data_IF_955933270334
#
_entry.id   IF_955933270334
#
_cell.length_a   1.000
_cell.length_b   1.000
_cell.length_c   1.000
_cell.angle_alpha   90.00
_cell.angle_beta   90.00
_cell.angle_gamma   90.00
#
_symmetry.space_group_name_H-M   'P 1'
#
loop_
_entity.id
_entity.type
_entity.pdbx_description
1 polymer ?
#
# COMPACT_ATOMS: atom_id res chain seq x y z
N UNK A 1 -26.46 26.76 -9.17
CA UNK A 1 -26.28 25.23 -9.41
C UNK A 1 -26.04 24.77 -10.95
N UNK A 2 -26.57 25.55 -12.00
CA UNK A 2 -26.03 25.21 -13.32
C UNK A 2 -24.67 25.86 -14.00
N UNK A 3 -24.70 27.22 -13.59
CA UNK A 3 -22.91 27.56 -13.53
C UNK A 3 -22.04 27.05 -13.26
N UNK A 4 -22.33 26.68 -11.88
CA UNK A 4 -21.15 26.05 -11.06
C UNK A 4 -20.86 24.15 -11.61
N UNK A 5 -21.85 23.34 -12.12
CA UNK A 5 -21.61 22.78 -13.39
C UNK A 5 -20.96 22.67 -14.24
N UNK A 6 -21.49 23.89 -15.20
CA UNK A 6 -20.90 23.92 -16.25
C UNK A 6 -19.55 24.41 -16.41
N UNK A 7 -19.24 25.33 -15.24
CA UNK A 7 -17.80 24.99 -14.61
C UNK A 7 -17.14 23.60 -14.43
N UNK A 8 -17.25 22.87 -13.52
CA UNK A 8 -17.36 21.69 -13.23
C UNK A 8 -16.58 20.79 -14.61
N UNK A 9 -17.81 20.99 -15.49
CA UNK A 9 -17.99 20.03 -16.89
C UNK A 9 -16.49 20.40 -17.76
N UNK A 10 -15.98 22.01 -17.30
CA UNK A 10 -14.86 22.80 -18.12
C UNK A 10 -13.24 22.31 -17.70
N UNK A 11 -13.84 21.97 -16.22
CA UNK A 11 -12.08 21.68 -15.88
C UNK A 11 -12.40 19.87 -15.50
N UNK A 12 -13.51 19.47 -15.79
CA UNK A 12 -13.56 18.34 -15.61
C UNK A 12 -12.96 17.61 -17.14
N UNK A 13 -13.35 18.23 -17.84
CA UNK A 13 -13.06 17.91 -19.52
C UNK A 13 -10.96 18.46 -19.35
N UNK A 14 -10.72 19.50 -19.16
CA UNK A 14 -8.90 19.82 -19.12
C UNK A 14 -8.60 18.56 -18.09
N UNK A 15 -9.20 18.28 -17.03
CA UNK A 15 -8.40 17.64 -16.06
C UNK A 15 -7.87 15.98 -16.93
N UNK A 16 -9.73 15.18 -18.03
CA UNK A 16 -9.15 14.24 -18.23
C UNK A 16 -8.15 14.33 -19.61
N UNK A 17 -8.43 15.40 -20.43
CA UNK A 17 -7.54 15.82 -21.42
C UNK A 17 -5.62 15.69 -21.19
N UNK A 18 -5.18 16.28 -19.72
CA UNK A 18 -4.04 16.16 -18.71
C UNK A 18 -3.65 14.69 -18.22
N UNK A 19 -4.70 14.31 -17.72
CA UNK A 19 -4.42 12.35 -17.58
C UNK A 19 -4.13 12.32 -18.30
N UNK A 20 -4.62 12.25 -19.88
CA UNK A 20 -4.15 11.67 -21.15
C UNK A 20 -2.94 11.47 -21.66
N UNK A 21 -2.51 13.25 -21.79
CA UNK A 21 -0.86 13.68 -21.70
C UNK A 21 -0.16 12.79 -20.41
N UNK A 22 -0.31 13.08 -19.48
CA UNK A 22 0.02 11.91 -18.27
C UNK A 22 0.45 10.58 -18.67
N UNK A 23 -0.81 9.69 -19.19
CA UNK A 23 -0.66 8.33 -19.72
C UNK A 23 0.59 8.56 -20.46
N UNK A 24 0.33 9.43 -21.75
CA UNK A 24 1.23 9.09 -23.38
C UNK A 24 2.69 9.12 -22.50
N UNK A 25 2.62 10.06 -21.70
CA UNK A 25 4.38 10.36 -21.58
C UNK A 25 4.80 8.76 -20.41
N UNK A 26 3.77 8.00 -19.71
CA UNK A 26 4.31 7.11 -18.81
C UNK A 26 4.54 6.12 -19.81
N UNK A 27 3.58 6.01 -20.84
CA UNK A 27 3.76 4.93 -21.64
C UNK A 27 5.39 4.88 -22.46
N UNK A 28 5.87 5.87 -22.68
CA UNK A 28 7.31 6.24 -23.57
C UNK A 28 8.22 5.90 -22.28
N UNK A 29 8.46 6.17 -21.38
CA UNK A 29 8.95 5.71 -20.13
C UNK A 29 8.74 4.39 -20.17
N UNK A 30 8.35 3.68 -19.74
CA UNK A 30 7.27 2.24 -20.17
C UNK A 30 8.49 1.11 -20.58
N UNK A 31 7.75 2.15 -21.87
CA UNK A 31 8.49 1.69 -23.32
C UNK A 31 10.10 1.52 -23.37
N UNK A 32 10.33 2.37 -23.35
CA UNK A 32 11.97 2.99 -23.16
C UNK A 32 12.92 2.72 -21.98
N UNK A 33 11.97 2.09 -20.48
CA UNK A 33 12.81 1.25 -19.64
C UNK A 33 13.31 2.54 -18.95
N UNK A 34 13.32 3.82 -19.16
CA UNK A 34 13.83 4.58 -18.53
C UNK A 34 13.78 4.93 -16.60
N UNK A 35 12.46 4.15 -16.39
CA UNK A 35 12.08 4.51 -14.91
C UNK A 35 13.14 3.64 -14.16
N UNK A 36 14.00 2.38 -14.73
CA UNK A 36 15.23 1.72 -14.63
C UNK A 36 15.96 2.42 -13.62
N UNK A 37 16.83 3.75 -14.56
CA UNK A 37 17.79 4.23 -14.05
C UNK A 37 17.34 5.11 -12.96
N UNK A 38 15.98 6.02 -12.61
CA UNK A 38 15.61 6.69 -11.33
C UNK A 38 15.61 6.10 -10.00
N UNK A 39 16.59 4.68 -9.75
CA UNK A 39 16.00 4.05 -8.83
C UNK A 39 14.30 3.53 -8.37
N UNK A 40 13.53 3.85 -8.98
CA UNK A 40 12.59 3.37 -8.97
C UNK A 40 12.09 2.10 -8.72
N UNK A 41 10.97 1.30 -8.20
CA UNK A 41 10.80 -0.24 -7.96
C UNK A 41 10.43 -0.80 -9.07
N UNK A 42 9.61 0.24 -9.98
CA UNK A 42 8.28 0.31 -10.57
C UNK A 42 7.94 1.17 -11.66
N UNK A 43 7.34 1.19 -12.71
CA UNK A 43 6.26 2.53 -13.22
C UNK A 43 5.54 3.21 -12.04
N UNK A 44 4.87 2.57 -11.81
CA UNK A 44 3.64 2.95 -10.94
C UNK A 44 4.27 3.56 -9.75
N UNK A 45 5.58 3.06 -8.87
CA UNK A 45 6.23 3.83 -8.10
C UNK A 45 6.82 5.02 -8.81
N UNK A 46 7.28 4.99 -9.43
CA UNK A 46 7.68 6.19 -10.61
C UNK A 46 7.10 7.04 -10.25
N UNK A 47 5.47 6.65 -10.89
CA UNK A 47 4.72 7.87 -11.34
C UNK A 47 4.14 8.51 -10.16
N UNK A 48 3.90 7.38 -9.08
CA UNK A 48 3.51 8.13 -7.76
C UNK A 48 4.06 8.85 -6.95
N UNK A 49 5.78 8.69 -6.71
CA UNK A 49 6.66 9.28 -6.12
C UNK A 49 6.50 10.72 -7.08
N UNK A 50 6.70 11.25 -8.63
CA UNK A 50 6.91 12.46 -9.14
C UNK A 50 5.27 13.15 -9.36
N UNK A 51 4.35 12.46 -9.57
CA UNK A 51 3.73 13.32 -9.49
C UNK A 51 2.47 13.30 -8.05
N UNK A 52 3.31 12.68 -7.38
CA UNK A 52 2.12 12.71 -5.62
C UNK A 52 1.30 12.26 -5.65
N UNK A 53 0.34 11.28 -6.63
CA UNK A 53 -1.10 10.44 -6.84
C UNK A 53 -0.50 9.41 -5.66
N UNK A 54 -1.63 8.73 -5.19
CA UNK A 54 -1.75 7.60 -4.68
C UNK A 54 -1.36 6.39 -5.69
N UNK A 55 -0.63 5.44 -4.92
CA UNK A 55 -0.38 4.11 -5.66
C UNK A 55 -1.67 3.71 -6.20
N UNK A 56 -2.56 3.45 -5.78
CA UNK A 56 -3.68 2.80 -6.41
C UNK A 56 -4.14 4.10 -8.14
N UNK A 57 -3.86 5.11 -8.05
CA UNK A 57 -3.66 6.01 -8.77
C UNK A 57 -2.82 5.85 -9.70
N UNK A 58 -1.49 5.82 -9.68
CA UNK A 58 -0.36 4.93 -10.27
C UNK A 58 -0.94 3.94 -11.10
N UNK A 59 -1.01 3.26 -10.78
CA UNK A 59 -1.43 1.43 -10.68
C UNK A 59 -2.00 1.92 -12.06
N UNK A 60 -3.30 2.83 -11.80
CA UNK A 60 -4.42 2.93 -13.05
C UNK A 60 -3.57 3.74 -14.31
N UNK A 61 -2.64 4.86 -14.08
CA UNK A 61 -2.07 5.68 -15.07
C UNK A 61 -1.16 4.32 -15.48
N UNK A 62 -0.40 3.66 -15.26
CA UNK A 62 0.77 2.71 -15.53
C UNK A 62 -0.24 1.45 -16.38
N UNK A 63 -1.50 1.00 -15.90
CA UNK A 63 -1.73 0.18 -16.43
C UNK A 63 -2.92 0.46 -18.19
N UNK A 64 -3.40 1.92 -17.99
CA UNK A 64 -3.40 2.77 -19.37
C UNK A 64 -2.26 3.21 -20.30
N UNK A 65 -1.51 3.37 -19.40
CA UNK A 65 -0.06 3.26 -20.30
C UNK A 65 0.51 1.64 -21.02
N UNK A 66 0.42 0.84 -20.11
CA UNK A 66 0.67 -0.42 -20.72
C UNK A 66 0.07 -0.69 -21.93
N UNK A 67 -1.28 -0.66 -22.10
CA UNK A 67 -2.03 -1.11 -23.15
C UNK A 67 -2.44 -0.06 -23.83
N UNK A 68 -1.91 1.12 -23.96
CA UNK A 68 -2.15 2.05 -24.65
C UNK A 68 -1.89 1.62 -26.28
N UNK A 69 -1.68 0.88 -26.95
CA UNK A 69 -2.06 0.37 -28.44
C UNK A 69 -3.00 -0.50 -28.75
N UNK A 70 -3.79 -1.18 -27.28
CA UNK A 70 -4.62 -1.99 -27.84
C UNK A 70 -5.87 -1.02 -26.91
N UNK A 71 -5.97 -0.01 -26.87
CA UNK A 71 -7.20 0.39 -26.53
C UNK A 71 -7.20 2.08 -27.28
N UNK A 72 -6.85 2.09 -28.16
CA UNK A 72 -6.63 3.14 -29.08
C UNK A 72 -7.82 5.03 -29.53
N UNK A 73 -8.99 3.68 -28.97
CA UNK A 73 -10.07 5.13 -28.74
C UNK A 73 -10.50 5.63 -27.56
N UNK A 74 -10.34 4.36 -26.95
CA UNK A 74 -10.53 4.61 -25.18
C UNK A 74 -9.41 6.07 -24.94
N UNK A 75 -8.12 5.38 -25.16
CA UNK A 75 -7.30 6.82 -24.90
C UNK A 75 -7.29 8.03 -25.66
N UNK A 76 -7.98 7.72 -27.12
CA UNK A 76 -8.20 9.00 -27.71
C UNK A 76 -8.89 9.81 -27.07
N UNK A 77 -10.16 9.17 -26.73
CA UNK A 77 -11.26 10.01 -25.53
C UNK A 77 -11.24 10.17 -24.47
N UNK A 78 -9.83 10.17 -23.84
CA UNK A 78 -9.02 10.16 -22.62
C UNK A 78 -8.66 11.66 -22.89
N UNK A 79 -7.84 11.30 -24.05
CA UNK A 79 -7.35 12.38 -24.40
C UNK A 79 -7.93 13.90 -25.18
N UNK A 80 -9.28 13.28 -25.55
CA UNK A 80 -9.83 14.67 -26.18
C UNK A 80 -10.66 15.14 -24.70
N UNK A 81 -10.66 14.81 -23.39
CA UNK A 81 -10.83 14.94 -22.25
C UNK A 81 -12.50 14.47 -22.26
N UNK A 82 -12.95 13.32 -22.93
CA UNK A 82 -14.30 12.93 -22.91
C UNK A 82 -14.26 12.14 -21.82
N UNK A 83 -13.49 10.97 -21.36
CA UNK A 83 -13.78 10.36 -20.53
C UNK A 83 -12.84 10.28 -19.61
N UNK A 84 -12.84 9.57 -18.34
CA UNK A 84 -12.05 10.42 -17.33
C UNK A 84 -11.26 8.89 -17.19
N UNK A 85 -9.96 9.79 -16.69
CA UNK A 85 -8.86 8.07 -16.31
C UNK A 85 -9.16 7.08 -15.81
N UNK A 86 -10.50 7.17 -14.55
CA UNK A 86 -11.17 5.93 -13.99
C UNK A 86 -11.84 5.23 -14.82
N UNK A 87 -12.53 5.63 -15.80
CA UNK A 87 -13.30 5.04 -16.80
C UNK A 87 -12.06 4.47 -17.58
N UNK A 88 -11.65 4.88 -18.37
CA UNK A 88 -10.40 3.90 -19.37
C UNK A 88 -8.98 3.22 -18.37
N UNK A 89 -9.25 3.71 -17.49
CA UNK A 89 -8.39 2.80 -16.32
C UNK A 89 -8.63 1.32 -16.26
N UNK A 90 -10.51 1.05 -15.71
CA UNK A 90 -11.49 -0.05 -15.40
C UNK A 90 -11.15 -0.72 -17.00
N UNK A 91 -10.63 -0.50 -18.00
CA UNK A 91 -10.94 -0.80 -19.08
C UNK A 91 -10.02 -1.85 -19.57
N UNK A 92 -8.65 -0.41 -19.33
CA UNK A 92 -7.78 -1.07 -19.96
C UNK A 92 -7.06 -1.81 -18.37
N UNK A 93 -7.44 -2.18 -17.46
CA UNK A 93 -6.90 -3.62 -16.04
C UNK A 93 -7.52 -4.80 -16.85
N UNK A 94 -8.97 -4.22 -17.45
CA UNK A 94 -9.46 -6.59 -17.29
C UNK A 94 -9.99 -6.12 -18.63
N UNK A 95 -10.80 -5.66 -19.43
CA UNK A 95 -10.97 -5.62 -20.66
C UNK A 95 -10.39 -6.69 -21.72
N UNK A 96 -10.83 -7.44 -22.80
CA UNK A 96 -10.50 -8.25 -23.07
C UNK A 96 -9.78 -7.66 -24.64
N UNK A 97 -9.01 -7.99 -25.53
CA UNK A 97 -8.03 -7.71 -26.58
C UNK A 97 -9.20 -7.69 -27.72
N UNK A 98 -8.99 -6.52 -28.24
CA UNK A 98 -9.93 -6.20 -29.55
C UNK A 98 -11.58 -5.40 -28.97
N UNK A 99 -11.73 -5.18 -27.68
CA UNK A 99 -12.83 -4.62 -27.20
C UNK A 99 -12.97 -2.94 -27.21
N UNK A 100 -11.77 -2.53 -27.81
CA UNK A 100 -11.81 -0.96 -27.52
C UNK A 100 -12.55 -0.29 -28.21
N UNK A 101 -13.52 -0.51 -29.40
CA UNK A 101 -14.73 -0.03 -30.27
C UNK A 101 -16.06 -0.07 -29.07
N UNK A 102 -15.87 -0.91 -28.65
CA UNK A 102 -16.98 -1.46 -27.88
C UNK A 102 -17.00 -0.57 -26.40
N UNK A 103 -16.00 -0.69 -25.89
CA UNK A 103 -15.93 0.04 -24.40
C UNK A 103 -16.15 1.46 -25.06
N UNK A 104 -15.12 2.29 -25.68
CA UNK A 104 -15.46 3.34 -26.08
C UNK A 104 -16.57 3.72 -26.01
N UNK A 105 -17.25 3.15 -26.97
CA UNK A 105 -18.93 3.59 -27.46
C UNK A 105 -19.64 3.56 -26.07
N UNK A 106 -19.22 2.50 -24.97
CA UNK A 106 -20.31 2.55 -23.77
C UNK A 106 -19.33 3.32 -22.66
N UNK A 107 -18.64 3.75 -22.84
CA UNK A 107 -17.63 4.80 -22.06
C UNK A 107 -18.54 6.07 -22.20
N UNK A 108 -19.35 6.52 -23.48
CA UNK A 108 -20.04 7.84 -23.44
C UNK A 108 -20.77 8.16 -22.38
N UNK A 109 -21.52 6.85 -22.24
CA UNK A 109 -23.13 6.65 -21.59
C UNK A 109 -23.01 5.94 -20.08
N UNK A 110 -21.57 5.15 -19.56
CA UNK A 110 -21.36 4.35 -19.13
C UNK A 110 -20.59 5.02 -17.46
N UNK A 111 -21.28 5.06 -16.53
CA UNK A 111 -20.24 5.08 -15.09
C UNK A 111 -19.14 3.99 -14.70
N UNK A 112 -18.08 4.08 -14.32
CA UNK A 112 -17.10 3.38 -13.74
C UNK A 112 -17.70 1.99 -13.41
N UNK A 113 -18.62 1.74 -12.25
CA UNK A 113 -19.58 0.83 -12.27
C UNK A 113 -19.71 -0.03 -12.95
N UNK A 114 -20.74 0.25 -14.17
CA UNK A 114 -21.09 0.04 -15.21
C UNK A 114 -20.61 -1.01 -15.71
N UNK A 115 -19.36 0.06 -16.28
CA UNK A 115 -17.96 -0.58 -17.20
C UNK A 115 -17.41 -1.34 -16.11
N UNK A 116 -17.48 -1.53 -15.43
CA UNK A 116 -16.65 -2.47 -14.38
C UNK A 116 -17.59 -3.84 -14.36
N UNK A 117 -19.11 -3.57 -14.35
CA UNK A 117 -20.13 -4.57 -14.70
C UNK A 117 -20.16 -5.07 -15.79
N UNK A 118 -19.82 -4.65 -16.96
CA UNK A 118 -19.97 -4.88 -18.59
C UNK A 118 -18.69 -6.32 -18.67
N UNK A 119 -17.39 -5.66 -18.31
CA UNK A 119 -16.37 -6.24 -18.31
C UNK A 119 -16.60 -7.69 -17.53
N UNK A 120 -16.93 -7.96 -16.52
CA UNK A 120 -17.07 -9.16 -15.95
C UNK A 120 -17.93 -9.91 -16.11
N UNK A 121 -18.91 -9.63 -17.46
CA UNK A 121 -20.14 -10.56 -17.89
C UNK A 121 -19.14 -10.94 -19.20
N UNK A 122 -17.90 -10.48 -19.87
CA UNK A 122 -17.04 -11.15 -20.75
C UNK A 122 -16.49 -12.56 -20.33
N UNK A 123 -16.68 -13.40 -21.72
CA UNK A 123 -16.71 -14.42 -21.58
C UNK A 123 -15.52 -14.66 -21.07
N UNK A 124 -14.91 -15.78 -20.31
CA UNK A 124 -13.60 -15.77 -19.44
C UNK A 124 -13.22 -17.22 -20.45
N UNK A 125 -12.32 -17.60 -20.81
CA UNK A 125 -11.45 -18.77 -21.06
C UNK A 125 -11.42 -19.61 -19.38
N UNK A 126 -12.54 -20.56 -19.24
CA UNK A 126 -12.29 -21.72 -18.17
C UNK A 126 -10.25 -21.22 -17.64
N UNK A 127 -10.05 -21.19 -16.57
CA UNK A 127 -9.06 -20.51 -15.87
C UNK A 127 -8.40 -22.43 -15.89
N UNK A 128 -7.15 -22.13 -16.58
CA UNK A 128 -6.80 -23.83 -16.30
C UNK A 128 -6.18 -24.12 -14.87
N UNK A 129 -6.81 -25.20 -14.53
CA UNK A 129 -6.44 -26.00 -13.37
C UNK A 129 -5.14 -25.46 -13.03
N UNK A 130 -5.07 -24.42 -11.85
CA UNK A 130 -3.54 -23.46 -11.70
C UNK A 130 -3.44 -24.51 -10.78
N UNK A 131 -2.34 -25.28 -10.13
CA UNK A 131 -1.80 -25.64 -9.58
C UNK A 131 -0.99 -25.25 -8.10
N UNK A 132 -1.42 -24.13 -8.36
CA UNK A 132 -1.27 -22.93 -7.41
C UNK A 132 -2.30 -23.33 -5.89
N UNK A 133 -1.61 -23.59 -4.18
CA UNK A 133 -2.77 -23.27 -2.93
C UNK A 133 -2.93 -21.76 -3.37
N UNK A 134 -4.49 -21.63 -2.50
CA UNK A 134 -4.60 -20.05 -2.30
C UNK A 134 -3.51 -19.30 -1.49
N UNK A 135 -3.54 -18.42 -2.06
CA UNK A 135 -2.65 -17.80 -1.05
C UNK A 135 -2.99 -17.19 0.03
N UNK A 136 -1.89 -17.60 1.19
CA UNK A 136 -1.90 -16.93 2.08
C UNK A 136 -1.97 -15.62 2.41
N UNK A 137 -2.84 -14.89 2.87
CA UNK A 137 -1.89 -13.62 3.51
C UNK A 137 -2.87 -13.16 4.83
N UNK A 138 -1.94 -11.61 4.86
CA UNK A 138 -2.02 -11.36 6.74
C UNK A 138 -1.89 -10.02 6.25
N UNK A 139 -2.81 -9.00 6.69
CA UNK A 139 -3.18 -7.76 6.40
C UNK A 139 -3.68 -6.81 7.04
N UNK A 140 -2.41 -5.66 7.99
CA UNK A 140 -3.08 -4.74 8.78
C UNK A 140 -3.38 -3.51 8.47
N UNK A 141 -4.33 -2.41 8.67
CA UNK A 141 -4.85 -1.10 8.91
C UNK A 141 -5.08 -0.41 10.28
N UNK A 142 -4.57 0.16 10.74
CA UNK A 142 -5.01 1.00 11.07
C UNK A 142 -5.29 2.69 11.49
N UNK A 143 -6.42 2.94 11.96
CA UNK A 143 -6.71 4.22 12.30
C UNK A 143 -6.43 5.09 13.83
N UNK A 144 -7.02 5.86 14.00
CA UNK A 144 -7.12 6.62 15.35
C UNK A 144 -7.38 5.53 16.06
N UNK A 145 -8.49 4.76 16.01
CA UNK A 145 -9.09 4.23 16.99
C UNK A 145 -9.19 2.81 17.13
N UNK A 146 -8.84 2.18 16.12
CA UNK A 146 -9.41 0.67 15.80
C UNK A 146 -8.19 -0.12 15.21
N UNK A 147 -7.37 -1.23 15.30
CA UNK A 147 -6.77 -1.62 13.65
C UNK A 147 -7.18 -3.24 13.36
N UNK A 148 -7.85 -2.99 11.94
CA UNK A 148 -8.21 -3.78 11.39
C UNK A 148 -7.04 -5.32 10.82
N UNK A 149 -7.76 -6.22 10.74
CA UNK A 149 -7.10 -7.25 10.26
C UNK A 149 -7.57 -8.13 9.42
N UNK A 150 -6.85 -8.84 8.12
CA UNK A 150 -7.81 -9.12 7.18
C UNK A 150 -6.88 -10.09 6.77
N UNK A 151 -7.17 -11.49 6.90
CA UNK A 151 -6.62 -12.51 6.54
C UNK A 151 -7.17 -13.56 5.67
N UNK A 152 -6.29 -14.00 4.81
CA UNK A 152 -7.17 -14.73 3.69
C UNK A 152 -6.27 -16.50 4.11
N UNK A 153 -7.31 -17.04 3.95
CA UNK A 153 -6.74 -18.80 4.17
C UNK A 153 -7.52 -19.68 3.04
N UNK A 154 -6.63 -20.70 3.08
CA UNK A 154 -7.86 -21.78 2.20
C UNK A 154 -8.68 -22.37 2.77
N UNK A 155 -9.85 -22.59 2.63
CA UNK A 155 -10.99 -23.27 3.36
C UNK A 155 -10.54 -24.55 4.34
N UNK A 156 -10.09 -25.13 3.93
CA UNK A 156 -9.42 -26.47 5.00
C UNK A 156 -8.64 -25.58 6.18
N UNK A 157 -7.95 -24.73 5.73
CA UNK A 157 -6.92 -23.48 7.17
C UNK A 157 -8.28 -23.03 8.14
N UNK A 158 -8.84 -22.34 7.07
CA UNK A 158 -10.30 -21.61 7.33
C UNK A 158 -11.19 -22.09 8.49
N UNK A 159 -11.68 -23.39 8.20
CA UNK A 159 -12.43 -24.29 9.25
C UNK A 159 -11.61 -24.56 10.21
N UNK A 160 -10.21 -24.92 10.36
CA UNK A 160 -9.55 -24.97 11.55
C UNK A 160 -9.64 -23.60 12.74
N UNK A 161 -9.23 -22.78 12.03
CA UNK A 161 -9.89 -21.00 12.58
C UNK A 161 -10.91 -21.07 12.89
N UNK A 162 -11.89 -20.93 12.24
CA UNK A 162 -13.32 -21.23 12.29
C UNK A 162 -14.00 -21.90 13.78
N UNK A 163 -13.07 -23.48 13.74
CA UNK A 163 -13.55 -24.19 15.06
C UNK A 163 -12.63 -23.98 16.23
N UNK A 164 -11.44 -23.21 15.98
CA UNK A 164 -10.85 -22.89 16.77
C UNK A 164 -11.63 -21.51 17.89
N UNK A 165 -12.08 -20.30 17.18
CA UNK A 165 -12.76 -19.65 17.35
C UNK A 165 -14.27 -19.66 18.22
N UNK A 166 -14.51 -20.87 17.48
CA UNK A 166 -15.88 -21.33 17.92
C UNK A 166 -15.39 -21.72 19.38
N UNK A 167 -14.82 -22.81 19.86
CA UNK A 167 -14.21 -23.35 20.95
C UNK A 167 -13.99 -22.21 22.00
N UNK A 168 -13.34 -21.60 21.51
CA UNK A 168 -12.74 -20.33 22.38
C UNK A 168 -14.21 -19.46 23.24
N UNK A 169 -15.36 -18.87 21.86
CA UNK A 169 -16.49 -18.44 22.61
C UNK A 169 -17.05 -18.86 23.19
N UNK A 170 -17.24 -20.34 22.70
CA UNK A 170 -18.27 -21.12 23.50
C UNK A 170 -17.48 -21.60 25.29
N UNK A 171 -16.99 -21.82 25.14
CA UNK A 171 -15.85 -21.65 26.75
C UNK A 171 -16.17 -20.06 27.85
N UNK A 172 -16.05 -19.24 27.14
CA UNK A 172 -16.10 -17.66 27.77
C UNK A 172 -17.37 -17.60 27.77
N UNK A 173 -18.60 -18.57 26.86
CA UNK A 173 -19.93 -18.03 27.14
C UNK A 173 -20.48 -18.97 28.34
N UNK A 174 -19.84 -20.19 28.14
CA UNK A 174 -20.13 -21.67 29.63
C UNK A 174 -19.38 -20.14 30.73
N UNK A 175 -18.37 -20.14 30.77
CA UNK A 175 -18.19 -18.87 32.04
C UNK A 175 -19.44 -17.93 32.44
N UNK A 176 -19.08 -17.20 31.62
CA UNK A 176 -20.13 -16.30 31.67
C UNK A 176 -21.55 -16.44 32.40
N UNK A 177 -21.98 -17.68 31.85
CA UNK A 177 -23.27 -18.47 32.22
C UNK A 177 -23.64 -18.21 33.94
N UNK A 178 -22.17 -19.25 34.41
CA UNK A 178 -21.72 -19.68 35.30
C UNK A 178 -21.79 -18.40 36.61
N UNK A 179 -21.08 -17.09 36.01
CA UNK A 179 -20.55 -15.93 36.98
C UNK A 179 -21.81 -15.41 37.04
N UNK A 180 -22.97 -15.31 35.90
CA UNK A 180 -23.94 -14.37 35.76
C UNK A 180 -25.50 -14.78 35.89
N UNK A 181 -25.53 -15.57 37.08
CA UNK A 181 -27.14 -16.78 37.38
C UNK A 181 -28.15 -15.93 37.63
N UNK A 182 -27.65 -14.42 37.89
CA UNK A 182 -29.15 -13.15 38.19
C UNK A 182 -29.43 -12.76 37.26
N UNK A 183 -29.00 -12.60 35.70
CA UNK A 183 -28.79 -11.77 34.71
C UNK A 183 -28.58 -10.32 34.57
N UNK A 184 -27.84 -10.03 35.15
CA UNK A 184 -26.99 -8.76 35.47
C UNK A 184 -25.61 -8.33 34.64
N UNK A 185 -25.96 -7.31 33.49
CA UNK A 185 -24.96 -6.46 33.33
C UNK A 185 -23.95 -6.28 32.09
N UNK A 186 -23.19 -7.59 32.47
CA UNK A 186 -21.93 -7.31 31.31
C UNK A 186 -22.66 -8.29 29.93
N UNK A 187 -21.93 -7.55 28.75
CA UNK A 187 -22.94 -8.19 27.81
C UNK A 187 -22.11 -9.38 27.70
N UNK A 188 -23.02 -10.58 26.84
CA UNK A 188 -22.45 -11.58 26.30
C UNK A 188 -21.24 -12.05 25.70
N UNK A 189 -20.33 -12.75 26.07
CA UNK A 189 -18.68 -12.49 24.80
C UNK A 189 -18.92 -13.32 23.35
N UNK A 190 -18.78 -11.99 22.65
CA UNK A 190 -18.81 -12.13 21.50
C UNK A 190 -17.59 -12.82 20.37
N UNK A 191 -17.55 -13.51 19.31
CA UNK A 191 -16.57 -13.81 18.19
C UNK A 191 -14.88 -12.97 18.52
N UNK A 192 -15.22 -11.92 18.88
CA UNK A 192 -13.80 -10.86 18.81
C UNK A 192 -13.41 -11.35 20.42
N UNK A 193 -13.89 -11.42 21.28
CA UNK A 193 -13.86 -12.36 22.58
C UNK A 193 -12.88 -13.35 22.12
N UNK A 194 -13.43 -14.40 21.45
CA UNK A 194 -13.23 -15.68 20.99
C UNK A 194 -12.08 -15.72 20.36
N UNK A 195 -11.93 -14.74 19.54
CA UNK A 195 -10.29 -14.20 19.03
C UNK A 195 -9.23 -14.17 20.00
N UNK A 196 -9.51 -12.79 20.96
CA UNK A 196 -8.41 -12.48 21.79
C UNK A 196 -8.75 -13.48 22.96
N UNK A 197 -9.13 -14.67 22.92
CA UNK A 197 -9.17 -15.35 24.36
C UNK A 197 -7.96 -16.86 23.13
N UNK A 198 -8.51 -16.44 21.85
CA UNK A 198 -7.18 -18.45 21.21
C UNK A 198 -5.90 -17.25 21.12
N UNK A 199 -5.64 -15.66 21.23
CA UNK A 199 -4.49 -15.04 21.01
C UNK A 199 -3.91 -15.38 22.19
N UNK A 200 -4.04 -15.13 23.27
CA UNK A 200 -3.77 -15.25 24.72
C UNK A 200 -3.36 -16.58 25.22
N UNK A 201 -4.09 -17.60 24.51
CA UNK A 201 -3.99 -18.91 25.37
C UNK A 201 -2.67 -19.48 23.98
N UNK A 202 -2.09 -19.06 22.91
CA UNK A 202 -1.29 -18.87 22.03
C UNK A 202 -0.04 -18.50 22.02
N UNK A 203 -0.19 -17.75 23.26
CA UNK A 203 0.74 -16.44 23.46
C UNK A 203 1.75 -17.13 24.48
N UNK A 204 3.33 -17.01 23.87
CA UNK A 204 4.15 -17.97 24.24
C UNK A 204 4.29 -19.32 24.68
N UNK A 205 3.40 -19.72 24.32
CA UNK A 205 3.03 -21.39 24.50
C UNK A 205 4.50 -22.24 24.31
N UNK A 206 5.38 -21.33 23.11
CA UNK A 206 6.45 -21.83 22.40
C UNK A 206 7.68 -21.80 22.84
N UNK A 207 8.23 -20.75 23.56
CA UNK A 207 9.38 -19.79 23.26
C UNK A 207 10.55 -20.38 23.06
N UNK A 208 10.50 -21.60 23.64
CA UNK A 208 12.08 -22.62 23.26
C UNK A 208 12.15 -22.68 21.94
N UNK A 209 11.08 -22.46 20.60
CA UNK A 209 11.07 -22.63 19.36
C UNK A 209 11.35 -21.80 18.78
N UNK A 210 10.87 -20.37 19.36
CA UNK A 210 11.47 -19.34 18.64
C UNK A 210 12.74 -18.61 18.25
N UNK A 211 12.80 -18.27 17.38
CA UNK A 211 14.46 -17.60 17.04
C UNK A 211 14.72 -16.70 18.14
N UNK A 212 16.03 -17.11 18.92
CA UNK A 212 16.42 -15.93 19.88
C UNK A 212 15.71 -16.47 21.59
N UNK A 213 14.91 -17.33 21.36
CA UNK A 213 14.10 -17.53 22.35
C UNK A 213 13.57 -17.21 23.75
N UNK A 214 13.10 -15.69 23.08
CA UNK A 214 12.57 -14.74 23.82
C UNK A 214 11.36 -14.52 23.53
N UNK A 215 10.12 -13.74 24.87
CA UNK A 215 9.18 -14.00 24.61
C UNK A 215 8.45 -12.87 23.84
N UNK A 216 7.48 -12.71 22.97
CA UNK A 216 6.93 -11.76 22.42
C UNK A 216 6.64 -10.57 23.31
N UNK A 217 7.00 -8.91 23.09
CA UNK A 217 6.74 -8.12 23.90
C UNK A 217 6.03 -7.16 23.22
N UNK A 218 5.36 -5.94 23.44
CA UNK A 218 4.11 -4.98 22.93
C UNK A 218 5.35 -3.70 23.54
N UNK A 219 5.73 -2.97 22.51
CA UNK A 219 6.35 -2.09 22.95
C UNK A 219 5.73 -0.45 22.53
N UNK A 220 5.59 0.13 23.62
CA UNK A 220 4.70 1.62 23.66
C UNK A 220 5.86 2.45 24.20
N UNK A 221 5.89 3.40 23.48
CA UNK A 221 6.95 4.52 23.70
C UNK A 221 5.75 5.83 24.35
N UNK A 222 6.20 6.33 24.66
CA UNK A 222 5.83 7.23 26.46
C UNK A 222 6.59 8.61 26.31
N UNK A 223 6.02 9.67 25.93
CA UNK A 223 6.95 10.41 26.23
C UNK A 223 6.53 11.05 27.77
N UNK A 224 7.22 11.54 28.96
CA UNK A 224 7.01 11.33 30.04
C UNK A 224 6.98 12.74 30.37
N UNK A 225 6.88 13.97 29.47
CA UNK A 225 6.34 15.34 29.76
C UNK A 225 5.18 15.34 29.67
N UNK A 226 5.08 15.28 28.15
CA UNK A 226 3.19 15.50 27.86
C UNK A 226 2.22 14.20 27.97
N UNK A 227 2.90 13.16 28.31
CA UNK A 227 2.41 11.55 28.80
C UNK A 227 1.32 11.59 27.65
N UNK A 228 2.05 11.47 26.53
CA UNK A 228 1.52 10.97 25.24
C UNK A 228 2.25 9.59 25.44
N UNK A 229 0.98 8.80 24.59
CA UNK A 229 1.71 7.06 24.15
C UNK A 229 1.56 6.88 22.61
N UNK A 230 2.11 5.69 22.59
CA UNK A 230 2.14 5.19 20.73
C UNK A 230 2.73 4.00 21.34
N UNK A 231 1.53 3.22 20.14
CA UNK A 231 2.55 2.08 20.16
C UNK A 231 3.87 1.81 19.05
N UNK A 232 4.33 0.85 18.71
CA UNK A 232 5.88 1.30 18.44
C UNK A 232 4.98 0.95 16.85
N UNK A 233 5.74 2.00 16.00
CA UNK A 233 4.83 1.90 14.67
C UNK A 233 3.62 1.72 14.39
N UNK A 234 2.68 2.28 15.68
CA UNK A 234 1.19 2.07 15.70
C UNK A 234 0.59 3.53 15.98
N UNK A 235 -0.50 3.18 16.31
CA UNK A 235 -1.39 4.90 16.59
C UNK A 235 -0.74 5.09 18.23
N UNK A 236 -1.25 6.38 18.01
CA UNK A 236 -1.20 6.87 19.44
C UNK A 236 -2.43 6.10 20.44
N UNK A 237 -2.37 6.17 21.80
CA UNK A 237 -2.66 5.65 22.52
C UNK A 237 -3.99 6.35 23.69
N UNK A 238 -4.94 5.90 24.01
CA UNK A 238 -5.65 6.72 24.77
C UNK A 238 -4.82 6.86 26.67
N UNK A 239 -5.69 7.17 27.04
CA UNK A 239 -5.27 8.10 28.33
C UNK A 239 -5.04 6.62 28.90
N UNK A 240 -6.48 5.44 28.91
CA UNK A 240 -6.86 4.75 29.70
C UNK A 240 -5.64 3.14 29.06
N UNK A 241 -5.69 3.18 27.87
CA UNK A 241 -4.76 2.30 27.08
C UNK A 241 -3.23 2.52 27.83
N UNK A 242 -3.06 3.65 27.73
CA UNK A 242 -1.45 3.97 28.23
C UNK A 242 -1.74 3.04 29.46
N UNK A 243 -2.32 3.73 30.77
CA UNK A 243 -2.28 3.56 32.17
C UNK A 243 -2.27 1.84 32.13
N UNK A 244 -3.07 1.22 31.68
CA UNK A 244 -3.01 -0.19 31.44
C UNK A 244 -1.65 -1.33 30.43
N UNK A 245 -1.01 -0.38 29.63
CA UNK A 245 -0.09 -1.09 28.92
C UNK A 245 0.90 -1.01 29.72
N UNK A 246 1.44 0.33 30.93
CA UNK A 246 2.26 0.77 31.86
C UNK A 246 2.23 0.28 32.81
N UNK A 247 1.38 -0.26 33.57
CA UNK A 247 1.18 -0.66 34.42
C UNK A 247 2.32 -1.76 35.09
N UNK A 248 2.88 -2.69 34.39
CA UNK A 248 3.72 -3.59 34.23
C UNK A 248 4.35 -4.22 33.53
N UNK A 249 4.85 -2.95 32.94
CA UNK A 249 5.94 -2.83 31.87
C UNK A 249 7.17 -2.96 32.21
N UNK A 250 7.87 -3.63 31.58
CA UNK A 250 9.65 -3.67 31.66
C UNK A 250 9.89 -2.62 30.73
N UNK A 251 10.70 -1.35 31.37
CA UNK A 251 11.04 -0.50 30.51
C UNK A 251 12.20 -0.73 30.15
N UNK A 252 12.90 0.00 28.67
CA UNK A 252 13.79 0.07 27.64
C UNK A 252 13.96 1.83 27.76
N UNK A 253 15.08 1.99 28.12
CA UNK A 253 15.29 3.09 28.33
C UNK A 253 16.25 3.57 26.62
N UNK A 254 15.92 4.69 26.14
CA UNK A 254 17.13 5.33 25.19
C UNK A 254 16.66 7.16 25.57
N UNK A 255 17.72 7.73 24.74
CA UNK A 255 18.20 9.27 24.92
C UNK A 255 17.43 9.59 23.87
N UNK A 256 16.50 10.78 23.85
CA UNK A 256 15.85 11.45 22.97
C UNK A 256 16.36 13.13 23.24
N UNK A 257 16.63 13.90 22.30
CA UNK A 257 16.77 15.24 22.69
C UNK A 257 15.98 16.00 21.15
N UNK A 258 14.96 16.58 21.18
CA UNK A 258 14.03 17.72 20.72
C UNK A 258 13.58 16.62 19.20
N UNK A 259 13.03 15.12 20.09
CA UNK A 259 12.30 14.57 19.02
C UNK A 259 13.46 13.66 18.38
N UNK A 260 14.79 13.81 18.90
CA UNK A 260 15.88 13.03 18.07
C UNK A 260 16.63 11.86 19.10
N UNK A 261 16.71 10.47 18.70
CA UNK A 261 17.28 9.96 19.34
C UNK A 261 18.82 9.47 19.68
N UNK A 262 19.21 9.84 20.51
CA UNK A 262 20.60 10.27 20.47
C UNK A 262 21.31 8.90 21.22
N UNK A 263 20.64 7.82 21.31
CA UNK A 263 21.71 6.68 22.01
C UNK A 263 21.18 5.72 22.38
N UNK A 264 21.17 4.55 21.91
CA UNK A 264 20.78 3.08 22.74
C UNK A 264 21.44 1.99 22.91
N UNK A 265 23.15 1.84 22.93
CA UNK A 265 24.04 1.32 22.64
C UNK A 265 25.04 0.88 22.38
N UNK A 266 25.91 0.02 22.21
CA UNK A 266 26.98 0.07 22.00
C UNK A 266 27.97 -0.61 20.50
N UNK A 267 28.92 0.05 20.21
CA UNK A 267 29.45 -0.62 18.70
C UNK A 267 29.67 -2.11 18.49
N UNK A 268 28.94 -2.52 17.80
CA UNK A 268 29.09 -4.65 17.13
C UNK A 268 28.73 -4.46 16.09
N UNK A 269 29.02 -4.98 15.28
CA UNK A 269 28.77 -5.48 13.61
C UNK A 269 27.21 -5.33 13.78
N UNK A 270 27.00 -6.18 14.59
CA UNK A 270 25.41 -7.31 14.63
C UNK A 270 24.43 -5.42 15.33
N UNK A 271 23.36 -5.30 14.69
CA UNK A 271 22.03 -3.84 15.15
C UNK A 271 21.85 -5.24 16.54
N UNK A 272 21.55 -4.69 17.21
CA UNK A 272 21.24 -5.05 18.86
C UNK A 272 19.92 -4.67 18.68
N UNK A 273 18.75 -5.37 19.43
CA UNK A 273 17.38 -5.19 18.89
C UNK A 273 17.19 -3.95 19.77
N UNK A 274 17.51 -3.08 20.32
CA UNK A 274 17.09 -1.85 20.85
C UNK A 274 17.50 -0.79 19.91
N UNK A 275 18.80 -0.88 19.30
CA UNK A 275 19.07 -0.17 18.05
C UNK A 275 18.18 -0.40 16.96
N UNK A 276 17.70 -1.55 16.86
CA UNK A 276 16.60 -1.56 15.67
C UNK A 276 15.55 -0.83 15.93
N UNK A 277 14.66 -1.30 16.63
CA UNK A 277 13.63 -0.22 17.09
C UNK A 277 14.12 1.11 17.01
N UNK A 278 14.82 1.63 17.23
CA UNK A 278 15.32 3.21 17.40
C UNK A 278 15.41 3.87 15.67
N UNK A 279 16.23 2.71 14.93
CA UNK A 279 15.77 2.90 13.77
C UNK A 279 14.60 3.18 13.07
N UNK A 280 13.67 1.93 13.57
CA UNK A 280 12.69 1.60 12.70
C UNK A 280 11.45 3.37 13.54
N UNK A 281 11.62 3.51 14.48
CA UNK A 281 11.20 4.96 15.25
C UNK A 281 11.42 6.07 14.44
N UNK A 282 12.84 6.02 13.86
CA UNK A 282 13.54 7.60 13.39
C UNK A 282 12.78 7.10 11.80
N UNK A 283 13.06 6.34 10.98
CA UNK A 283 13.01 6.07 9.48
C UNK A 283 11.57 5.90 9.40
N UNK A 284 10.65 4.72 9.89
CA UNK A 284 9.87 4.69 9.62
C UNK A 284 9.22 3.73 8.38
N UNK A 285 10.09 4.40 7.47
CA UNK A 285 10.13 3.53 5.88
C UNK A 285 11.28 3.31 5.37
N UNK A 286 11.61 2.61 4.54
CA UNK A 286 13.08 2.78 3.39
C UNK A 286 13.07 3.99 3.41
N UNK A 287 14.70 4.64 3.66
CA UNK A 287 15.02 6.33 3.58
C UNK A 287 15.25 6.75 1.81
N UNK A 288 15.04 5.73 0.97
CA UNK A 288 15.45 5.97 -0.53
C UNK A 288 14.48 7.17 -0.76
N UNK A 289 14.47 7.91 -1.06
CA UNK A 289 13.57 8.71 -1.79
C UNK A 289 12.50 8.24 -2.71
N UNK A 290 10.78 8.26 -2.29
CA UNK A 290 10.10 7.72 -3.56
C UNK A 290 9.45 6.31 -2.98
N UNK A 291 10.48 5.64 -1.88
CA UNK A 291 10.30 4.33 -2.17
C UNK A 291 8.92 4.08 -1.02
N UNK A 292 9.14 4.60 -0.06
CA UNK A 292 7.47 4.48 1.16
C UNK A 292 7.39 2.71 1.43
N UNK A 293 8.40 1.89 1.26
CA UNK A 293 8.21 0.70 2.05
C UNK A 293 8.38 0.51 2.88
N UNK A 294 7.64 -0.62 4.21
CA UNK A 294 7.60 -0.13 5.03
C UNK A 294 8.25 -1.96 6.11
N UNK A 295 8.15 -2.71 5.10
CA UNK A 295 8.32 -4.26 5.44
C UNK A 295 9.61 -5.03 5.31
N UNK A 296 9.85 -5.74 5.81
CA UNK A 296 11.40 -6.46 5.65
C UNK A 296 12.36 -5.54 5.49
N UNK A 297 12.14 -4.36 5.91
CA UNK A 297 13.73 -3.36 6.09
C UNK A 297 14.75 -3.92 6.71
N UNK A 298 15.96 -3.53 6.02
CA UNK A 298 17.68 -4.26 6.79
C UNK A 298 17.83 -2.74 7.30
N UNK A 299 18.70 -2.53 8.49
CA UNK A 299 19.55 -1.72 9.10
C UNK A 299 20.27 -1.69 7.80
N UNK A 300 20.67 -0.94 7.26
CA UNK A 300 22.26 -0.30 6.49
C UNK A 300 23.52 0.82 6.80
N UNK A 301 24.71 0.26 6.73
CA UNK A 301 25.60 1.30 7.08
C UNK A 301 25.88 2.32 6.42
N UNK A 302 25.91 2.88 6.34
CA UNK A 302 26.10 4.19 5.08
C UNK A 302 27.58 4.02 5.28
N UNK A 303 28.48 4.35 6.06
CA UNK A 303 29.91 3.88 5.97
C UNK A 303 29.79 2.58 6.13
N UNK A 304 30.40 1.43 5.51
CA UNK A 304 30.14 0.15 5.67
C UNK A 304 31.29 -0.32 6.75
N UNK A 305 30.90 -1.12 7.44
CA UNK A 305 31.28 -1.71 8.23
C UNK A 305 32.84 -2.00 8.17
N UNK A 306 32.76 -2.77 7.46
CA UNK A 306 34.74 -3.34 6.52
C UNK A 306 35.32 -1.89 6.33
N UNK A 307 34.77 -1.07 5.94
CA UNK A 307 35.41 0.09 5.88
C UNK A 307 35.82 1.20 7.11
N UNK A 308 35.27 0.57 8.35
CA UNK A 308 35.39 1.09 9.51
C UNK A 308 34.19 2.20 9.92
N UNK A 309 32.71 2.01 9.14
CA UNK A 309 32.02 2.33 9.61
C UNK A 309 31.28 2.06 10.96
N UNK A 310 30.80 2.68 11.60
CA UNK A 310 30.72 2.55 13.38
C UNK A 310 28.67 1.81 13.36
N UNK A 311 28.92 0.68 14.17
CA UNK A 311 27.33 0.19 13.97
C UNK A 311 26.41 1.47 15.17
N UNK A 312 26.22 2.89 14.72
CA UNK A 312 25.37 3.77 15.60
C UNK A 312 24.25 4.39 15.19
N UNK A 313 23.67 4.91 15.77
CA UNK A 313 22.46 5.65 14.77
C UNK A 313 22.62 6.90 13.88
N UNK A 314 23.73 7.05 13.51
CA UNK A 314 23.80 8.37 12.68
C UNK A 314 24.79 8.02 11.35
N UNK A 315 25.31 6.46 11.55
CA UNK A 315 25.72 5.37 10.47
C UNK A 315 25.01 4.74 9.91
N UNK A 316 23.98 4.32 10.17
CA UNK A 316 22.51 3.55 10.69
C UNK A 316 21.49 4.26 9.85
N UNK A 317 20.84 3.00 8.60
CA UNK A 317 19.57 3.94 8.27
C UNK A 317 18.99 2.53 7.67
N UNK A 318 17.40 2.24 7.48
CA UNK A 318 16.85 1.72 7.33
C UNK A 318 16.32 1.18 5.80
N UNK A 319 16.89 0.55 4.96
CA UNK A 319 16.31 0.44 3.41
C UNK A 319 15.92 -0.88 3.06
N UNK A 320 15.05 -0.86 2.03
CA UNK A 320 14.26 -2.43 1.81
C UNK A 320 15.13 -3.14 0.76
N UNK A 321 15.11 -4.55 0.51
CA UNK A 321 15.96 -5.69 0.15
C UNK A 321 15.93 -5.13 -1.19
N UNK A 322 15.15 -4.38 -2.12
CA UNK A 322 15.72 -3.80 -2.81
C UNK A 322 16.58 -2.17 -3.32
N UNK A 323 16.55 -1.83 -2.60
CA UNK A 323 17.32 -0.72 -2.58
C UNK A 323 18.42 -0.79 -1.97
N UNK A 324 18.41 -1.90 -0.79
CA UNK A 324 20.10 -2.35 -0.40
C UNK A 324 20.64 -3.04 -1.49
N UNK A 325 20.12 -3.87 -1.99
CA UNK A 325 20.65 -4.52 -3.19
C UNK A 325 21.03 -3.31 -4.65
N UNK A 326 20.06 -2.45 -4.37
CA UNK A 326 20.84 -1.50 -5.72
C UNK A 326 21.97 -0.89 -5.44
N UNK A 327 21.95 -0.32 -3.90
CA UNK A 327 23.13 0.16 -3.45
C UNK A 327 25.01 -0.68 -3.48
N UNK A 328 24.23 -1.81 -2.98
CA UNK A 328 25.37 -2.53 -3.35
C UNK A 328 26.01 -3.01 -4.65
N UNK A 329 25.17 -2.87 -5.64
CA UNK A 329 25.40 -2.66 -7.54
C UNK A 329 25.75 -1.41 -7.99
N UNK A 330 25.66 -0.50 -7.03
CA UNK A 330 25.65 0.96 -7.63
C UNK A 330 24.61 1.33 -8.32
N UNK A 331 24.03 0.95 -8.67
CA UNK A 331 22.73 1.55 -9.11
C UNK A 331 22.34 2.85 -8.73
N UNK A 332 22.15 2.86 -7.32
CA UNK A 332 22.19 4.39 -6.46
C UNK A 332 23.11 3.92 -4.90
N UNK A 333 23.74 5.51 -4.98
CA UNK A 333 24.08 5.27 -4.04
C UNK A 333 24.17 6.38 -2.82
N UNK A 334 24.09 5.81 -1.32
CA UNK A 334 24.12 6.25 -0.42
C UNK A 334 25.17 6.91 0.08
N UNK A 335 25.13 8.05 0.69
CA UNK A 335 26.11 8.82 1.18
C UNK A 335 25.66 9.48 2.42
N UNK A 336 26.59 10.70 3.49
CA UNK A 336 26.57 11.51 4.04
C UNK A 336 26.02 11.12 5.96
N UNK A 337 25.40 11.35 6.23
CA UNK A 337 24.75 10.77 8.07
C UNK A 337 23.42 10.66 7.55
N UNK A 338 22.98 9.71 8.98
CA UNK A 338 21.83 9.71 8.68
C UNK A 338 20.42 10.69 9.04
N UNK A 339 20.91 11.59 9.48
CA UNK A 339 20.35 12.82 9.36
C UNK A 339 20.38 14.27 8.19
N UNK A 340 21.82 13.52 7.75
CA UNK A 340 21.88 14.39 6.07
C UNK A 340 22.29 13.46 5.44
N UNK A 341 21.06 12.61 4.96
CA UNK A 341 20.89 11.78 3.85
C UNK A 341 21.28 12.18 2.32
N UNK A 342 22.05 11.39 1.65
CA UNK A 342 22.34 11.73 0.07
C UNK A 342 21.86 10.39 -1.07
N UNK A 343 20.70 10.45 -1.25
CA UNK A 343 21.13 9.59 -2.20
C UNK A 343 20.95 10.08 -3.76
N UNK A 344 22.40 9.44 -4.37
CA UNK A 344 22.09 9.78 -5.77
C UNK A 344 22.04 8.58 -6.90
N UNK A 345 22.16 8.56 -7.86
CA UNK A 345 21.82 7.54 -8.92
C UNK A 345 23.07 7.06 -9.23
N UNK A 346 23.17 6.84 -10.89
CA UNK A 346 24.18 5.68 -10.96
C UNK A 346 25.57 6.90 -11.64
N UNK A 347 24.70 8.18 -12.77
CA UNK A 347 25.51 9.42 -12.82
C UNK A 347 26.02 9.95 -11.81
N UNK A 348 25.63 9.71 -10.49
CA UNK A 348 25.58 10.56 -9.33
C UNK A 348 24.70 11.75 -9.01
N UNK A 349 23.76 11.51 -10.05
CA UNK A 349 23.08 12.93 -9.35
C UNK A 349 21.85 12.81 -8.46
N UNK A 350 21.52 13.68 -7.69
CA UNK A 350 20.72 13.43 -6.40
C UNK A 350 19.33 12.46 -6.91
N UNK A 351 18.97 12.21 -6.13
CA UNK A 351 17.59 11.70 -6.76
C UNK A 351 16.62 12.82 -5.83
N UNK A 352 15.56 12.94 -6.96
CA UNK A 352 14.76 14.26 -6.45
C UNK A 352 13.70 14.14 -5.33
N UNK A 353 13.69 15.17 -4.67
CA UNK A 353 13.29 14.92 -3.26
C UNK A 353 11.57 14.74 -3.30
N UNK A 354 10.98 15.00 -3.92
CA UNK A 354 9.60 14.52 -4.51
C UNK A 354 8.89 14.88 -5.16
N UNK A 355 7.61 15.55 -5.81
CA UNK A 355 6.71 15.93 -6.40
C UNK A 355 7.52 16.57 -7.53
N UNK A 356 7.62 16.75 -8.91
CA UNK A 356 7.60 17.57 -9.65
C UNK A 356 6.98 18.87 -10.22
N UNK A 357 6.16 18.88 -9.08
CA UNK A 357 5.13 20.21 -9.39
C UNK A 357 5.66 21.25 -9.46
N UNK A 358 5.17 22.12 -10.19
CA UNK A 358 5.78 23.71 -10.63
C UNK A 358 4.66 24.58 -11.08
N UNK A 359 4.87 25.64 -11.24
CA UNK A 359 3.91 26.42 -11.87
C UNK A 359 3.78 25.78 -13.08
N UNK A 360 2.33 25.92 -14.11
CA UNK A 360 2.58 25.81 -16.07
C UNK A 360 3.11 26.37 -16.42
N UNK A 361 3.95 26.01 -17.33
CA UNK A 361 4.49 26.93 -18.32
C UNK A 361 3.94 26.67 -19.37
N UNK A 362 2.53 26.22 -19.61
CA UNK A 362 2.02 25.91 -20.78
C UNK A 362 0.42 26.19 -20.56
N UNK A 363 -0.39 26.78 -21.66
CA UNK A 363 -2.18 27.10 -20.72
C UNK A 363 -2.48 25.55 -20.62
N UNK A 364 -3.65 25.69 -19.88
CA UNK A 364 -4.32 24.12 -19.65
C UNK A 364 -5.40 23.45 -21.47
N UNK A 365 -5.11 22.14 -21.38
CA UNK A 365 -5.73 21.86 -23.01
C UNK A 365 -7.14 22.55 -23.26
N UNK A 366 -7.48 23.09 -24.47
CA UNK A 366 -8.43 23.51 -25.11
C UNK A 366 -9.69 22.26 -25.48
N UNK A 367 -10.04 21.88 -24.49
CA UNK A 367 -11.04 20.83 -24.66
C UNK A 367 -12.90 21.15 -24.75
N UNK A 368 -13.55 20.27 -25.02
CA UNK A 368 -15.09 20.45 -24.72
C UNK A 368 -15.46 20.31 -23.34
N UNK A 369 -16.33 21.03 -22.78
CA UNK A 369 -17.07 20.56 -21.34
C UNK A 369 -16.92 19.27 -21.30
N UNK A 370 -17.14 18.32 -20.52
CA UNK A 370 -17.16 17.08 -19.97
C UNK A 370 -18.06 16.70 -18.52
N UNK A 371 -19.23 16.63 -18.95
CA UNK A 371 -20.02 16.32 -18.01
C UNK A 371 -20.27 15.21 -17.25
N UNK A 372 -19.43 14.45 -17.98
CA UNK A 372 -19.64 12.69 -17.42
C UNK A 372 -20.51 12.04 -18.00
N UNK A 373 -20.40 10.86 -17.87
CA UNK A 373 -21.52 9.40 -18.44
C UNK A 373 -22.51 10.56 -17.85
N UNK A 374 -23.36 10.19 -18.64
CA UNK A 374 -24.81 10.09 -18.33
C UNK A 374 -25.66 9.23 -17.19
N UNK A 375 -25.20 7.78 -17.01
CA UNK A 375 -25.48 6.87 -15.80
C UNK A 375 -26.88 6.05 -16.35
N UNK A 376 -27.21 6.70 -17.53
CA UNK A 376 -28.58 5.77 -17.83
C UNK A 376 -28.53 4.10 -17.17
N UNK A 377 -29.70 4.08 -16.60
CA UNK A 377 -30.23 3.13 -16.31
C UNK A 377 -29.34 1.44 -17.21
N UNK A 378 -28.79 0.84 -16.93
CA UNK A 378 -27.59 -0.20 -17.86
C UNK A 378 -29.31 -1.33 -17.73
N UNK A 379 -29.56 -1.99 -18.92
CA UNK A 379 -30.82 -2.92 -18.92
C UNK A 379 -29.78 -4.47 -19.59
N UNK A 380 -29.52 -4.49 -18.37
CA UNK A 380 -28.52 -5.97 -18.15
C UNK A 380 -28.93 -7.50 -19.07
N UNK A 381 -30.38 -7.40 -18.66
CA UNK A 381 -31.01 -8.47 -19.52
C UNK A 381 -30.98 -8.87 -20.74
N UNK A 382 -30.56 -7.62 -21.70
CA UNK A 382 -30.21 -7.26 -22.76
C UNK A 382 -28.78 -7.23 -23.18
N UNK A 383 -28.28 -6.44 -22.36
CA UNK A 383 -26.52 -6.67 -22.38
C UNK A 383 -25.83 -7.61 -23.38
N UNK A 384 -25.38 -7.62 -24.37
CA UNK A 384 -24.15 -8.74 -24.81
C UNK A 384 -23.08 -8.39 -24.54
N UNK A 385 -22.37 -8.87 -23.91
CA UNK A 385 -21.10 -9.04 -23.61
C UNK A 385 -19.89 -9.10 -24.64
N UNK A 386 -18.95 -8.19 -24.48
CA UNK A 386 -17.88 -8.48 -25.62
C UNK A 386 -17.80 -9.89 -25.65
N UNK A 387 -17.28 -10.44 -27.27
CA UNK A 387 -16.77 -11.59 -27.54
C UNK A 387 -15.55 -11.55 -28.06
N UNK A 388 -14.75 -12.10 -27.28
CA UNK A 388 -13.40 -11.84 -27.99
C UNK A 388 -13.25 -13.09 -28.90
N UNK A 389 -12.49 -12.57 -30.20
CA UNK A 389 -11.92 -13.35 -31.48
C UNK A 389 -11.53 -14.84 -30.65
N UNK A 390 -11.64 -15.70 -31.08
CA UNK A 390 -10.67 -16.97 -31.20
C UNK A 390 -9.07 -16.67 -31.76
N UNK A 391 -8.14 -16.58 -31.48
CA UNK A 391 -6.78 -16.74 -31.76
C UNK A 391 -7.09 -17.25 -33.31
N UNK A 392 -6.46 -16.42 -34.24
CA UNK A 392 -5.93 -17.05 -35.70
C UNK A 392 -5.69 -18.65 -35.78
N UNK A 393 -6.61 -19.27 -36.44
CA UNK A 393 -6.22 -20.80 -36.50
C UNK A 393 -4.70 -20.98 -37.43
N UNK A 394 -3.47 -21.59 -36.28
CA UNK A 394 -2.39 -21.64 -37.02
C UNK A 394 -2.23 -22.92 -37.76
N UNK A 395 -2.18 -22.79 -38.65
CA UNK A 395 -2.10 -24.31 -39.76
C UNK A 395 -0.83 -24.28 -39.77
#
# INVERSE_FOLDING_TARGET
MDVLLEELAVLNGQRNAIDGQIVQIVAEIDRDGLWGATGARSVPGLVAWMTGVSQRNAETIAAVAHRIEEFPRCVAGLREGRFSLDQVGVIAERAADGSDEHYAQMAECATVSQLRNAIKLEPRPDPEPRPEPPRRSVSKTSDEQSTTYKITLPHDEAAVVDAALDSHRDALIAQWKRDHDDGGGLPMPNTADGFMSLVVAGWDSEVAARPHGQRTTVVVHVDLETRVAALHLGPLLSDDDRRYLTCDATCEVWFERDGRVIGAGRATRTVGRRLRRVLEHRDRCCVVPGCGATRGLHAHHIVHWEDGGLTELENLVLVCPFHHRAHHRGVITITGTAQDLTVTDQEGAPLPPGSLARPPTTPPPKVKPCSGPTGERADWWWYQPFQPQPPPSTN
#
